data_IF_117660202120
#
_entry.id   IF_117660202120
#
_cell.length_a   1.000
_cell.length_b   1.000
_cell.length_c   1.000
_cell.angle_alpha   90.00
_cell.angle_beta   90.00
_cell.angle_gamma   90.00
#
_symmetry.space_group_name_H-M   'P 1'
#
loop_
_entity.id
_entity.type
_entity.pdbx_description
1 polymer ?
#
# COMPACT_ATOMS: atom_id res chain seq x y z
N UNK A 1 0.07 -15.16 -23.18
CA UNK A 1 0.08 -15.10 -22.23
C UNK A 1 0.48 -15.94 -21.11
N UNK A 2 1.85 -16.27 -20.67
CA UNK A 2 2.28 -17.17 -20.03
C UNK A 2 1.52 -17.61 -18.78
N UNK A 3 0.88 -18.95 -18.64
CA UNK A 3 -0.11 -19.35 -17.31
C UNK A 3 0.47 -19.51 -16.48
N UNK A 4 0.26 -18.46 -15.11
CA UNK A 4 0.63 -18.81 -13.77
C UNK A 4 0.58 -20.40 -13.68
N UNK A 5 1.37 -21.37 -13.34
CA UNK A 5 1.08 -22.20 -12.77
C UNK A 5 1.27 -22.78 -11.52
N UNK A 6 1.32 -21.81 -10.56
CA UNK A 6 1.51 -22.09 -9.42
C UNK A 6 1.87 -20.61 -8.74
N UNK A 7 0.90 -20.26 -7.74
CA UNK A 7 0.67 -18.93 -7.29
C UNK A 7 1.01 -19.07 -5.47
N UNK A 8 2.14 -18.73 -4.82
CA UNK A 8 2.34 -18.42 -3.65
C UNK A 8 1.05 -18.56 -2.53
N UNK A 9 1.31 -19.44 -1.54
CA UNK A 9 0.11 -19.55 -0.96
C UNK A 9 0.57 -18.55 0.35
N UNK A 10 -0.30 -17.52 0.65
CA UNK A 10 -0.05 -16.61 1.69
C UNK A 10 -0.53 -17.08 3.06
N UNK A 11 0.22 -16.76 3.81
CA UNK A 11 0.76 -17.59 5.24
C UNK A 11 0.23 -16.28 6.14
N UNK A 12 -0.88 -16.72 7.39
CA UNK A 12 -1.87 -15.45 8.06
C UNK A 12 -0.40 -15.23 9.25
N UNK A 13 -0.87 -13.85 9.55
CA UNK A 13 0.18 -13.44 10.47
C UNK A 13 -0.81 -14.08 11.91
N UNK A 14 0.20 -14.64 12.62
CA UNK A 14 -0.12 -15.88 13.72
C UNK A 14 -0.27 -14.70 15.25
N UNK A 15 -1.04 -15.25 15.95
CA UNK A 15 -1.31 -14.30 17.28
C UNK A 15 0.40 -14.05 17.96
N UNK A 16 0.88 -14.82 17.78
CA UNK A 16 2.71 -14.15 18.16
C UNK A 16 3.48 -13.28 17.41
N UNK A 17 3.09 -13.60 16.16
CA UNK A 17 3.78 -12.63 15.16
C UNK A 17 3.17 -11.22 15.15
N UNK A 18 1.59 -11.16 15.22
CA UNK A 18 1.18 -10.23 15.61
C UNK A 18 0.96 -9.25 17.07
N UNK A 19 1.46 -10.02 18.16
CA UNK A 19 1.61 -9.56 19.57
C UNK A 19 2.92 -8.75 19.63
N UNK A 20 3.93 -9.72 18.65
CA UNK A 20 5.01 -8.81 18.32
C UNK A 20 4.83 -7.75 17.58
N UNK A 21 4.19 -7.20 16.36
CA UNK A 21 4.15 -6.30 16.05
C UNK A 21 3.43 -5.17 16.61
N UNK A 22 2.48 -5.61 17.69
CA UNK A 22 1.91 -4.34 18.62
C UNK A 22 2.81 -3.83 19.40
N UNK A 23 3.84 -4.56 19.95
CA UNK A 23 4.72 -4.16 21.17
C UNK A 23 5.87 -3.37 20.83
N UNK A 24 6.07 -3.63 18.95
CA UNK A 24 6.51 -2.55 18.10
C UNK A 24 6.07 -1.40 17.61
N UNK A 25 4.96 -1.08 17.70
CA UNK A 25 4.05 -0.08 17.30
C UNK A 25 3.74 -0.42 15.70
N UNK A 26 3.68 -1.44 15.16
CA UNK A 26 3.85 -1.70 13.61
C UNK A 26 2.32 -2.09 13.30
N UNK A 27 1.44 -2.76 14.45
CA UNK A 27 0.19 -3.40 14.09
C UNK A 27 -0.72 -2.29 14.61
N UNK A 28 -1.21 -1.40 13.86
CA UNK A 28 -1.77 -0.06 14.63
C UNK A 28 -3.01 -0.35 13.43
N UNK A 29 -4.25 0.63 14.14
CA UNK A 29 -5.12 1.45 13.66
C UNK A 29 -5.13 1.94 11.75
N UNK A 30 -5.63 1.63 11.05
CA UNK A 30 -5.73 2.42 9.77
C UNK A 30 -6.99 2.45 9.19
N UNK A 31 -7.13 3.94 8.79
CA UNK A 31 -8.56 4.29 8.13
C UNK A 31 -8.88 3.46 6.89
N UNK A 32 -8.38 2.87 6.43
CA UNK A 32 -8.53 2.09 5.00
C UNK A 32 -7.78 0.85 5.70
N UNK A 33 -8.12 -0.18 4.65
CA UNK A 33 -8.23 -1.69 4.45
C UNK A 33 -7.94 -2.22 2.78
N UNK A 34 -7.11 -2.93 2.68
CA UNK A 34 -7.41 -3.54 1.55
C UNK A 34 -7.93 -3.83 0.70
N UNK A 35 -8.95 -4.31 1.97
CA UNK A 35 -10.54 -5.10 1.15
C UNK A 35 -11.49 -3.74 1.42
N UNK A 36 -11.05 -2.57 1.47
CA UNK A 36 -12.12 -1.78 0.92
C UNK A 36 -11.54 -0.78 -0.38
N UNK A 37 -10.61 -0.98 -0.70
CA UNK A 37 -9.52 -0.80 -1.89
C UNK A 37 -10.31 -1.35 -2.80
N UNK A 38 -10.66 -3.12 -2.78
CA UNK A 38 -11.10 -4.02 -3.74
C UNK A 38 -12.33 -3.35 -4.42
N UNK A 39 -13.16 -1.93 -3.47
CA UNK A 39 -14.83 -1.79 -3.77
C UNK A 39 -14.54 -1.11 -5.24
N UNK A 40 -13.52 -0.77 -5.83
CA UNK A 40 -13.04 0.00 -6.93
C UNK A 40 -14.11 -0.67 -8.05
N UNK A 41 -15.00 0.27 -9.15
CA UNK A 41 -16.15 -0.05 -10.16
C UNK A 41 -15.45 0.01 -11.35
N UNK A 42 -13.78 0.97 -11.48
CA UNK A 42 -13.86 0.92 -13.16
C UNK A 42 -12.05 0.84 -12.92
N UNK A 43 -11.48 -0.13 -13.89
CA UNK A 43 -9.95 0.41 -13.98
C UNK A 43 -9.88 0.44 -15.98
N UNK A 44 -8.35 1.04 -15.85
CA UNK A 44 -8.02 1.15 -17.18
C UNK A 44 -6.32 0.64 -17.42
N UNK A 45 -5.95 0.16 -18.33
CA UNK A 45 -4.60 -0.52 -18.49
C UNK A 45 -3.49 0.84 -18.32
N UNK A 46 -2.38 0.83 -17.41
CA UNK A 46 -1.51 1.81 -17.50
C UNK A 46 -0.13 1.29 -18.47
N UNK A 47 -0.18 2.48 -19.54
CA UNK A 47 1.10 2.54 -20.22
C UNK A 47 1.80 3.76 -19.94
N UNK A 48 3.42 3.45 -19.79
CA UNK A 48 4.61 4.54 -19.99
C UNK A 48 4.31 5.60 -20.62
N UNK A 49 5.20 5.81 -20.70
CA UNK A 49 5.73 7.05 -21.57
C UNK A 49 5.78 6.53 -23.18
N UNK A 50 6.43 5.54 -23.13
CA UNK A 50 6.32 4.80 -25.03
C UNK A 50 5.85 3.85 -25.26
N UNK A 51 4.40 4.18 -24.51
CA UNK A 51 3.13 3.28 -24.70
C UNK A 51 3.31 1.23 -24.84
N UNK A 52 4.09 1.06 -24.11
CA UNK A 52 4.74 -0.29 -23.19
C UNK A 52 3.49 -0.60 -22.13
N UNK A 53 2.72 -1.46 -22.02
CA UNK A 53 2.36 -1.88 -21.11
C UNK A 53 3.11 -2.09 -19.52
N UNK A 54 2.57 -1.85 -18.59
CA UNK A 54 2.87 -2.05 -17.29
C UNK A 54 2.82 -2.85 -16.90
N UNK A 55 1.48 -3.59 -17.22
CA UNK A 55 1.00 -4.43 -16.47
C UNK A 55 0.19 -4.47 -15.01
N UNK A 56 -0.08 -3.37 -15.22
CA UNK A 56 -0.39 -2.28 -13.61
C UNK A 56 -2.00 -1.77 -13.78
N UNK A 57 -3.65 -1.39 -13.62
CA UNK A 57 -4.06 -1.38 -13.98
C UNK A 57 -4.47 0.25 -13.07
N UNK A 58 -4.66 1.41 -13.36
CA UNK A 58 -5.03 2.32 -12.40
C UNK A 58 -6.69 2.01 -12.77
N UNK A 59 -6.94 2.58 -10.62
CA UNK A 59 -8.35 1.84 -10.59
C UNK A 59 -9.25 3.61 -9.95
N UNK A 60 -10.33 3.34 -10.34
CA UNK A 60 -11.43 4.17 -10.00
C UNK A 60 -12.57 4.13 -8.87
N UNK A 61 -12.77 4.98 -8.33
CA UNK A 61 -13.87 4.33 -6.89
C UNK A 61 -14.92 5.00 -7.45
N UNK A 62 -16.49 4.71 -6.87
CA UNK A 62 -17.17 5.52 -6.81
C UNK A 62 -16.68 7.42 -6.41
N UNK A 63 -17.73 8.33 -7.14
CA UNK A 63 -16.94 9.84 -6.58
C UNK A 63 -17.44 9.78 -5.28
N UNK A 64 -18.56 9.43 -4.98
CA UNK A 64 -19.25 9.61 -2.80
C UNK A 64 -18.62 9.16 -2.03
N UNK A 65 -17.63 8.00 -2.88
CA UNK A 65 -16.51 7.10 -1.88
C UNK A 65 -14.64 7.86 -2.10
N UNK A 66 -14.98 8.45 -3.39
CA UNK A 66 -13.46 8.77 -3.58
C UNK A 66 -12.51 9.87 -2.59
N UNK A 67 -13.43 10.79 -2.04
CA UNK A 67 -12.60 11.80 -1.20
C UNK A 67 -12.73 10.77 -0.03
N UNK A 68 -13.29 10.44 0.57
CA UNK A 68 -12.75 9.70 1.89
C UNK A 68 -11.79 8.63 2.00
N UNK A 69 -11.81 7.48 0.68
CA UNK A 69 -10.78 7.21 0.48
C UNK A 69 -9.23 7.82 0.14
N UNK A 70 -9.66 8.59 -0.56
CA UNK A 70 -8.01 9.80 -0.86
C UNK A 70 -7.77 10.23 0.37
N UNK A 71 -8.46 10.77 1.27
CA UNK A 71 -8.16 11.30 2.64
C UNK A 71 -7.66 10.13 3.37
N UNK A 72 -8.46 9.22 3.35
CA UNK A 72 -7.52 8.07 4.56
C UNK A 72 -6.52 7.23 3.87
N UNK A 73 -5.99 7.13 2.46
CA UNK A 73 -4.45 6.94 1.90
C UNK A 73 -3.64 7.99 2.17
N UNK A 74 -4.02 9.20 2.43
CA UNK A 74 -3.33 10.78 3.12
C UNK A 74 -2.91 10.63 3.92
N UNK A 75 -3.82 9.95 4.86
CA UNK A 75 -3.66 9.75 6.39
C UNK A 75 -2.53 8.99 6.96
N UNK A 76 -2.76 7.75 5.85
CA UNK A 76 -1.61 6.65 5.95
C UNK A 76 -0.44 7.07 5.62
N UNK A 77 -0.03 7.87 4.37
CA UNK A 77 1.07 8.18 4.09
C UNK A 77 1.72 9.04 5.17
N UNK A 78 0.84 10.00 5.87
CA UNK A 78 2.11 10.89 7.23
C UNK A 78 1.86 9.95 7.93
N UNK A 79 1.24 8.78 8.32
CA UNK A 79 1.48 8.35 9.40
C UNK A 79 2.68 7.23 9.05
N UNK A 80 3.03 6.96 8.05
CA UNK A 80 4.68 6.43 7.31
C UNK A 80 6.03 7.52 7.68
N UNK A 81 5.56 8.77 7.13
CA UNK A 81 6.67 9.78 6.45
C UNK A 81 6.92 10.49 7.99
N UNK A 82 5.82 10.75 8.65
CA UNK A 82 6.75 11.55 9.56
C UNK A 82 5.67 11.54 11.24
N UNK A 83 5.92 10.28 11.41
CA UNK A 83 4.87 9.58 12.54
C UNK A 83 3.77 9.99 13.03
N UNK A 84 2.99 10.76 12.30
CA UNK A 84 1.68 11.09 12.17
C UNK A 84 1.99 13.38 11.86
N UNK A 85 2.53 13.75 11.80
CA UNK A 85 2.71 15.07 11.37
C UNK A 85 1.62 15.19 10.54
N UNK A 86 0.89 15.51 10.55
CA UNK A 86 -0.78 16.00 10.19
C UNK A 86 -0.29 17.04 8.70
N UNK A 87 0.72 18.68 9.59
CA UNK A 87 1.15 19.19 9.19
C UNK A 87 1.40 19.11 7.45
N UNK A 88 2.13 17.89 7.02
CA UNK A 88 2.64 17.32 5.51
C UNK A 88 2.02 17.25 4.82
N UNK A 89 0.02 16.81 5.53
CA UNK A 89 -0.76 16.16 4.19
C UNK A 89 -1.30 17.09 3.75
N UNK A 90 -1.47 18.58 4.06
CA UNK A 90 -2.00 19.76 3.38
C UNK A 90 -1.40 19.77 1.89
N UNK A 91 -0.46 19.79 1.70
CA UNK A 91 0.34 19.87 -0.13
C UNK A 91 0.33 18.30 -1.06
N UNK A 92 0.00 16.92 0.24
CA UNK A 92 -0.54 15.41 -0.62
C UNK A 92 -1.48 15.69 -1.68
N UNK A 93 -1.59 14.98 -2.60
CA UNK A 93 -2.81 14.52 -3.09
C UNK A 93 -2.10 12.97 -3.25
N UNK A 94 -3.40 12.27 -3.50
CA UNK A 94 -3.20 11.23 -4.45
C UNK A 94 -3.29 11.29 -5.65
N UNK A 95 -2.33 11.16 -6.48
CA UNK A 95 -2.33 11.39 -8.32
C UNK A 95 -3.02 9.67 -8.78
N UNK A 96 -2.88 8.74 -8.07
CA UNK A 96 -3.61 7.69 -8.73
C UNK A 96 -3.07 6.25 -7.92
N UNK A 97 -4.09 5.35 -8.11
CA UNK A 97 -4.14 4.07 -7.35
C UNK A 97 -3.69 3.08 -8.44
N UNK A 98 -2.87 2.29 -8.46
CA UNK A 98 -2.46 1.07 -9.44
C UNK A 98 -3.33 -0.35 -8.92
N UNK A 99 -3.40 -1.22 -9.68
CA UNK A 99 -3.59 -2.59 -9.07
C UNK A 99 -2.51 -3.32 -10.04
N UNK A 100 -2.19 -4.45 -9.43
CA UNK A 100 -1.18 -5.34 -9.78
C UNK A 100 -1.59 -6.71 -9.68
N UNK A 101 -2.60 -6.60 -10.92
CA UNK A 101 -3.84 -7.63 -11.55
C UNK A 101 -3.07 -9.10 -11.58
N UNK A 102 -1.44 -9.21 -12.09
CA UNK A 102 -0.98 -9.91 -11.67
C UNK A 102 0.08 -10.61 -10.17
N UNK A 103 0.07 -10.10 -9.93
CA UNK A 103 0.84 -10.20 -8.09
C UNK A 103 0.03 -11.01 -7.30
N UNK A 104 0.66 -11.70 -7.43
CA UNK A 104 0.21 -13.03 -6.17
C UNK A 104 -0.72 -12.63 -5.04
N UNK A 105 -0.89 -11.39 -3.84
CA UNK A 105 -1.36 -10.58 -3.39
C UNK A 105 -2.23 -9.49 -4.22
N UNK A 106 -1.97 -9.46 -5.65
CA UNK A 106 -2.96 -8.11 -6.22
C UNK A 106 -2.60 -6.77 -5.54
N UNK A 107 -1.75 -6.47 -5.69
CA UNK A 107 -1.01 -5.10 -4.62
C UNK A 107 -1.53 -4.02 -4.84
N UNK A 108 -2.11 -3.06 -3.95
CA UNK A 108 -2.16 -1.64 -4.73
C UNK A 108 -0.88 -1.04 -4.84
N UNK A 109 -0.57 -0.16 -5.49
CA UNK A 109 0.85 0.90 -5.57
C UNK A 109 -0.02 2.32 -5.48
N UNK A 110 -0.11 2.92 -4.72
CA UNK A 110 -0.47 4.67 -4.30
C UNK A 110 0.64 5.11 -4.76
N UNK A 111 0.45 6.02 -5.81
CA UNK A 111 1.52 7.38 -6.02
C UNK A 111 0.67 9.10 -5.43
N UNK A 112 1.60 8.70 -4.64
CA UNK A 112 1.46 10.28 -3.68
C UNK A 112 2.48 11.35 -4.35
N UNK A 113 1.74 12.81 -4.37
CA UNK A 113 2.42 14.05 -5.49
C UNK A 113 2.17 14.85 -4.09
N UNK A 114 3.27 15.54 -3.78
CA UNK A 114 3.99 16.88 -3.08
C UNK A 114 3.26 18.17 -4.01
N UNK A 115 2.52 18.73 -3.91
CA UNK A 115 1.96 20.23 -4.80
C UNK A 115 3.26 20.91 -4.64
N UNK A 116 4.14 21.15 -3.36
CA UNK A 116 5.05 22.47 -3.65
C UNK A 116 6.22 22.11 -4.27
N UNK A 117 6.88 21.50 -4.55
CA UNK A 117 7.90 20.43 -4.87
C UNK A 117 7.75 19.43 -6.42
N UNK A 118 6.27 19.46 -6.45
CA UNK A 118 6.27 17.95 -7.33
C UNK A 118 6.91 16.88 -7.60
N UNK A 119 7.83 17.01 -6.46
CA UNK A 119 8.06 15.24 -5.69
C UNK A 119 6.87 14.04 -5.71
N UNK A 120 7.18 12.86 -6.38
CA UNK A 120 6.16 12.33 -5.98
C UNK A 120 7.36 10.60 -5.34
N UNK A 121 6.06 10.00 -4.60
CA UNK A 121 6.65 8.57 -4.02
C UNK A 121 5.57 7.73 -4.00
N UNK A 122 6.02 6.21 -3.85
CA UNK A 122 5.02 5.66 -3.53
C UNK A 122 4.98 4.85 -2.55
N UNK A 123 3.66 4.23 -1.90
CA UNK A 123 3.59 3.16 -0.92
C UNK A 123 3.04 1.92 -1.74
N UNK A 124 2.66 0.78 -0.88
CA UNK A 124 1.50 -0.15 -1.54
C UNK A 124 0.70 -0.62 -0.05
N UNK A 125 -0.59 -1.23 -0.76
CA UNK A 125 -1.44 -1.65 -0.08
C UNK A 125 -1.31 -3.21 -0.21
N UNK A 126 -1.48 -4.29 0.58
CA UNK A 126 -1.95 -5.96 0.34
C UNK A 126 -2.08 -5.88 1.01
N UNK A 127 -2.41 -7.37 0.84
CA UNK A 127 -3.13 -8.57 1.60
C UNK A 127 -1.78 -8.59 2.77
N UNK A 128 -2.07 -9.12 3.43
CA UNK A 128 -0.41 -9.30 4.77
C UNK A 128 -0.76 -10.64 4.79
N UNK A 129 0.77 -10.54 4.61
CA UNK A 129 1.75 -12.17 4.56
C UNK A 129 2.65 -12.47 5.29
N UNK A 130 2.60 -13.23 6.22
CA UNK A 130 3.66 -13.57 7.75
C UNK A 130 4.98 -13.61 6.82
N UNK A 131 5.07 -14.12 5.45
CA UNK A 131 6.56 -14.06 5.27
C UNK A 131 7.02 -13.30 4.40
N UNK A 132 5.64 -11.70 3.87
CA UNK A 132 6.79 -10.50 3.87
C UNK A 132 6.84 -9.73 5.34
N UNK A 133 6.10 -9.84 5.74
CA UNK A 133 6.17 -9.57 7.63
C UNK A 133 7.73 -9.70 7.72
N UNK A 134 8.30 -10.48 8.30
CA UNK A 134 9.02 -11.44 8.44
C UNK A 134 10.23 -10.86 7.05
N UNK A 135 10.57 -10.77 6.40
CA UNK A 135 11.09 -10.43 5.47
C UNK A 135 11.93 -8.73 5.81
N UNK A 136 10.02 -8.24 5.80
CA UNK A 136 10.20 -6.58 6.18
C UNK A 136 11.29 -6.29 7.59
N UNK A 137 11.11 -7.20 8.90
CA UNK A 137 11.45 -6.98 10.00
C UNK A 137 13.19 -7.43 10.37
N UNK A 138 13.83 -8.31 9.04
CA UNK A 138 14.77 -8.19 9.06
C UNK A 138 15.96 -7.33 7.51
N UNK A 139 14.68 -7.03 7.21
CA UNK A 139 15.62 -5.71 6.14
C UNK A 139 15.38 -4.42 7.16
N UNK A 140 14.36 -4.26 7.94
CA UNK A 140 14.31 -3.19 9.22
C UNK A 140 15.58 -3.33 10.53
N UNK A 141 16.13 -4.29 10.22
CA UNK A 141 16.97 -4.68 11.39
C UNK A 141 18.52 -4.58 10.75
N UNK A 142 18.95 -4.57 9.45
CA UNK A 142 19.82 -4.94 8.49
C UNK A 142 20.08 -3.62 7.66
N UNK A 143 19.32 -3.12 7.38
CA UNK A 143 19.26 -1.62 6.45
C UNK A 143 19.34 -0.44 7.41
N UNK A 144 20.41 0.07 6.87
CA UNK A 144 20.89 1.52 7.70
C UNK A 144 19.99 2.34 7.51
N UNK A 145 18.80 1.63 6.89
CA UNK A 145 17.52 2.71 6.81
C UNK A 145 16.49 2.47 7.53
N UNK A 146 15.50 2.69 8.40
CA UNK A 146 14.35 1.65 9.07
C UNK A 146 13.93 1.65 7.96
N UNK A 147 12.95 0.46 7.51
CA UNK A 147 11.84 0.07 6.69
C UNK A 147 10.35 0.55 7.14
N UNK A 148 9.25 1.26 7.04
CA UNK A 148 8.41 1.78 7.09
C UNK A 148 7.28 1.22 6.92
N UNK A 149 6.74 0.33 7.67
CA UNK A 149 5.49 -0.86 7.17
C UNK A 149 4.81 -0.75 8.10
N UNK A 150 3.64 -0.99 7.82
CA UNK A 150 2.58 -0.91 9.38
C UNK A 150 1.45 -2.28 8.57
N UNK A 151 0.55 -2.79 9.94
CA UNK A 151 0.02 -4.02 9.75
C UNK A 151 -1.33 -3.28 10.24
N UNK A 152 -2.70 -3.88 9.61
CA UNK A 152 -3.52 -3.70 10.51
C UNK A 152 -4.69 -5.09 9.99
N UNK A 153 -4.90 -5.93 11.08
CA UNK A 153 -5.97 -6.69 10.20
C UNK A 153 -5.19 -7.61 9.29
N UNK A 154 -5.73 -7.75 8.33
CA UNK A 154 -5.35 -8.61 7.43
C UNK A 154 -4.58 -7.14 5.91
N UNK A 155 -4.51 -6.45 6.25
CA UNK A 155 -3.38 -5.22 5.26
C UNK A 155 -2.25 -4.98 5.65
N UNK A 156 -1.08 -5.34 5.09
CA UNK A 156 0.22 -4.75 5.33
C UNK A 156 0.41 -3.25 3.78
N UNK A 157 0.83 -2.65 4.45
CA UNK A 157 1.13 -1.31 3.88
C UNK A 157 2.93 -0.74 4.16
N UNK A 158 3.81 -0.92 2.82
CA UNK A 158 4.49 -0.54 2.98
C UNK A 158 5.45 0.10 1.65
#
# INVERSE_FOLDING_TARGET
MALISKKKIAYPISALLRSYLKKYRKDIYLPITYQDLLRYNNSIPLYDSKGVDTLWETVFFPQDEMQEIHFALKTIYAIMQSGGDVSVMKHLFVDRIDLCIYGNTKPFRIRMVNKINDNFDYFYIKHADASRVYGLELEDLLAPNRMRFLINAETLIE
#
